data_IF_931552323559
#
_entry.id   IF_931552323559
#
_cell.length_a   1.000
_cell.length_b   1.000
_cell.length_c   1.000
_cell.angle_alpha   90.00
_cell.angle_beta   90.00
_cell.angle_gamma   90.00
#
_symmetry.space_group_name_H-M   'P 1'
#
loop_
_entity.id
_entity.type
_entity.pdbx_description
1 polymer ?
#
# COMPACT_ATOMS: atom_id res chain seq x y z
N UNK A 1 8.70 -2.80 12.43
CA UNK A 1 7.31 -2.72 11.86
C UNK A 1 7.06 -2.75 10.61
N UNK A 2 5.64 -3.69 10.50
CA UNK A 2 5.72 -4.21 9.04
C UNK A 2 4.50 -3.88 8.35
N UNK A 3 4.21 -4.43 7.32
CA UNK A 3 2.82 -3.44 6.94
C UNK A 3 2.24 -4.90 5.36
N UNK A 4 0.66 -4.85 6.29
CA UNK A 4 0.22 -5.88 5.30
C UNK A 4 -0.70 -5.26 4.53
N UNK A 5 -0.71 -5.35 3.14
CA UNK A 5 -1.81 -5.20 2.01
C UNK A 5 -3.06 -5.95 1.96
N UNK A 6 -4.42 -5.86 1.97
CA UNK A 6 -5.18 -6.01 1.78
C UNK A 6 -5.94 -5.56 0.75
N UNK A 7 -6.68 -6.11 -0.57
CA UNK A 7 -7.15 -5.47 -1.78
C UNK A 7 -9.10 -5.02 -1.12
N UNK A 8 -9.22 -4.62 -2.38
CA UNK A 8 -11.50 -4.20 -1.61
C UNK A 8 -11.98 -5.75 -1.22
N UNK A 9 -11.61 -6.63 -1.89
CA UNK A 9 -12.21 -7.79 -1.47
C UNK A 9 -11.55 -8.79 0.11
N UNK A 10 -10.32 -7.96 0.41
CA UNK A 10 -10.29 -8.45 2.01
C UNK A 10 -9.38 -9.58 1.53
N UNK A 11 -8.22 -9.83 0.35
CA UNK A 11 -7.40 -10.64 0.25
C UNK A 11 -6.12 -9.71 0.57
N UNK A 12 -5.08 -10.94 1.22
CA UNK A 12 -3.52 -10.02 1.21
C UNK A 12 -3.16 -10.46 0.04
N UNK A 13 -2.31 -8.92 -0.10
CA UNK A 13 -1.51 -9.14 -1.29
C UNK A 13 -0.23 -8.81 -0.78
N UNK A 14 0.44 -8.57 0.17
CA UNK A 14 1.48 -9.00 0.67
C UNK A 14 2.04 -8.31 1.93
N UNK A 15 3.33 -9.01 2.46
CA UNK A 15 3.43 -7.87 3.63
C UNK A 15 4.85 -7.58 3.25
N UNK A 16 5.03 -6.24 3.60
CA UNK A 16 6.42 -4.95 3.04
C UNK A 16 6.64 -4.55 4.47
N UNK A 17 8.26 -4.49 4.61
CA UNK A 17 9.23 -3.98 5.51
C UNK A 17 8.78 -2.49 5.85
N UNK A 18 8.56 -1.69 4.90
CA UNK A 18 8.43 -0.40 4.60
C UNK A 18 7.45 0.15 4.01
N UNK A 19 7.38 1.78 3.82
CA UNK A 19 6.23 2.37 3.57
C UNK A 19 6.95 2.19 1.77
N UNK A 20 8.10 2.46 1.63
CA UNK A 20 8.49 2.34 0.66
C UNK A 20 8.39 1.07 -0.44
N UNK A 21 8.14 0.27 0.25
CA UNK A 21 8.45 -1.25 -0.62
C UNK A 21 6.76 -1.23 -0.83
N UNK A 22 5.73 -0.83 -0.12
CA UNK A 22 4.43 -0.71 -0.45
C UNK A 22 3.98 -0.14 -1.51
N UNK A 23 4.71 1.19 -1.43
CA UNK A 23 4.70 2.52 -2.69
C UNK A 23 4.83 1.62 -4.23
N UNK A 24 5.90 0.85 -3.73
CA UNK A 24 6.90 0.16 -4.97
C UNK A 24 5.99 -0.53 -5.47
N UNK A 25 5.34 -1.44 -4.80
CA UNK A 25 4.34 -2.99 -5.49
C UNK A 25 2.77 -1.88 -5.84
N UNK A 26 2.71 -0.99 -5.12
CA UNK A 26 0.98 -0.26 -5.48
C UNK A 26 1.89 0.26 -7.14
N UNK A 27 3.04 0.98 -7.16
CA UNK A 27 3.53 1.54 -8.65
C UNK A 27 3.67 0.45 -9.61
N UNK A 28 4.29 -0.82 -9.38
CA UNK A 28 4.75 -1.46 -10.08
C UNK A 28 3.48 -2.16 -10.70
N UNK A 29 2.62 -2.56 -10.48
CA UNK A 29 1.11 -2.89 -10.84
C UNK A 29 -0.06 -1.80 -11.21
N UNK A 30 0.95 -0.37 -11.98
CA UNK A 30 0.47 -0.18 -12.69
C UNK A 30 -0.65 0.76 -12.31
N UNK A 31 -0.64 1.13 -10.44
CA UNK A 31 -1.51 1.92 -10.31
C UNK A 31 -1.36 3.21 -10.35
N UNK A 32 -2.38 4.22 -10.28
CA UNK A 32 -2.07 5.35 -10.79
C UNK A 32 -1.52 6.55 -9.21
N UNK A 33 -0.57 6.08 -8.88
CA UNK A 33 0.73 6.36 -7.56
C UNK A 33 1.62 6.69 -8.31
N UNK A 34 2.28 7.97 -7.82
CA UNK A 34 3.52 8.16 -8.02
C UNK A 34 4.69 7.57 -7.33
N UNK A 35 5.79 6.41 -7.62
CA UNK A 35 6.70 6.20 -6.92
C UNK A 35 7.09 7.14 -6.36
N UNK A 36 7.01 8.31 -6.27
CA UNK A 36 7.95 9.23 -5.46
C UNK A 36 6.67 10.28 -4.09
N UNK A 37 5.58 9.34 -4.14
CA UNK A 37 4.72 9.84 -3.25
C UNK A 37 5.12 9.53 -1.63
N UNK A 38 5.08 10.89 -0.83
CA UNK A 38 5.09 10.38 0.60
C UNK A 38 4.16 9.35 1.30
N UNK A 39 4.55 8.82 2.72
CA UNK A 39 3.95 8.37 3.19
C UNK A 39 2.22 8.67 3.37
N UNK A 40 1.87 9.83 3.37
CA UNK A 40 0.57 10.31 3.55
C UNK A 40 -0.46 10.34 2.52
N UNK A 41 0.10 10.29 1.08
CA UNK A 41 -0.20 10.13 -0.34
C UNK A 41 -0.74 9.26 -0.34
N UNK A 42 0.36 7.94 -0.16
CA UNK A 42 0.08 6.28 -0.17
C UNK A 42 -0.90 6.00 1.03
N UNK A 43 -0.76 6.68 1.82
CA UNK A 43 -2.02 5.78 2.56
C UNK A 43 -3.40 6.07 2.10
N UNK A 44 -3.30 7.43 1.60
CA UNK A 44 -4.34 8.01 1.05
C UNK A 44 -4.98 7.30 0.34
N UNK A 45 -4.40 7.21 -1.09
CA UNK A 45 -4.17 6.22 -2.09
C UNK A 45 -5.06 4.89 -1.67
N UNK A 46 -4.25 4.13 -0.67
CA UNK A 46 -4.94 3.04 -0.67
C UNK A 46 -6.55 2.75 -0.06
N UNK A 47 -6.44 4.23 0.72
CA UNK A 47 -7.98 4.69 1.11
C UNK A 47 -9.03 4.32 0.20
N UNK A 48 -8.35 5.65 -0.71
CA UNK A 48 -8.86 5.76 -2.53
C UNK A 48 -9.53 4.81 -2.87
N UNK A 49 -8.99 3.57 -3.18
CA UNK A 49 -8.95 2.19 -4.06
C UNK A 49 -9.71 1.52 -3.31
N UNK A 50 -10.01 1.91 -2.06
CA UNK A 50 -10.60 0.68 -1.25
C UNK A 50 -10.42 -0.05 -0.78
N UNK A 51 -8.74 -0.12 -0.90
CA UNK A 51 -7.80 -1.20 0.18
C UNK A 51 -7.73 -0.64 1.54
N UNK A 52 -7.28 -2.02 1.71
CA UNK A 52 -7.04 -1.82 3.31
C UNK A 52 -5.52 -1.91 3.63
N UNK A 53 -5.16 -1.51 4.72
CA UNK A 53 -3.45 -2.32 5.44
C UNK A 53 -3.68 -2.05 6.82
N UNK A 54 -2.88 -3.25 7.04
CA UNK A 54 -2.34 -3.13 8.74
C UNK A 54 -1.17 -2.86 9.08
N UNK A 55 -1.29 -2.42 9.98
CA UNK A 55 0.59 -2.59 10.58
C UNK A 55 0.97 -3.57 11.86
N UNK A 56 2.08 -4.20 11.77
CA UNK A 56 2.72 -5.68 12.33
C UNK A 56 3.62 -4.69 13.05
N UNK A 57 3.32 -4.72 14.85
CA UNK A 57 4.62 -4.14 15.42
C UNK A 57 5.53 -5.35 15.77
#
# INVERSE_FOLDING_TARGET
MKYHLYDQNQIHQGRFDSVYELRKFLCDRKYDISCDADMSCTFDYIKHIKWRFEIEE
#
